data_IF_015564549652
#
_entry.id   IF_015564549652
#
_cell.length_a   1.000
_cell.length_b   1.000
_cell.length_c   1.000
_cell.angle_alpha   90.00
_cell.angle_beta   90.00
_cell.angle_gamma   90.00
#
_symmetry.space_group_name_H-M   'P 1'
#
loop_
_entity.id
_entity.type
_entity.pdbx_description
1 polymer ?
#
# COMPACT_ATOMS: atom_id res chain seq x y z
N UNK A 1 59.11 -11.83 -7.38
CA UNK A 1 58.29 -10.60 -7.26
C UNK A 1 56.95 -11.24 -7.74
N UNK A 2 56.26 -11.17 -6.24
CA UNK A 2 54.95 -12.44 -6.77
C UNK A 2 54.29 -10.98 -6.63
N UNK A 3 53.19 -10.97 -7.72
CA UNK A 3 51.86 -10.21 -8.60
C UNK A 3 50.96 -10.67 -6.77
N UNK A 4 50.84 -9.17 -6.47
CA UNK A 4 49.46 -9.56 -5.24
C UNK A 4 48.28 -9.46 -6.21
N UNK A 5 47.55 -10.10 -6.24
CA UNK A 5 46.52 -9.88 -6.94
C UNK A 5 45.39 -9.34 -5.36
N UNK A 6 45.61 -8.25 -5.92
CA UNK A 6 44.15 -7.61 -4.55
C UNK A 6 42.81 -8.28 -5.02
N UNK A 7 42.69 -8.76 -3.91
CA UNK A 7 41.10 -9.04 -3.71
C UNK A 7 40.80 -7.71 -3.14
N UNK A 8 39.84 -6.74 -4.27
CA UNK A 8 38.57 -5.85 -4.11
C UNK A 8 37.65 -5.94 -3.13
N UNK A 9 38.01 -5.88 -2.31
CA UNK A 9 36.91 -5.72 -0.73
C UNK A 9 36.09 -5.18 -1.99
N UNK A 10 34.71 -5.35 -1.31
CA UNK A 10 33.21 -4.93 -1.72
C UNK A 10 33.30 -3.32 -1.59
N UNK A 11 33.11 -2.20 -2.28
CA UNK A 11 32.90 -1.33 -1.91
C UNK A 11 31.58 -0.91 -1.71
N UNK A 12 31.22 -0.50 0.11
CA UNK A 12 30.25 -0.36 0.58
C UNK A 12 29.23 0.48 -0.24
N UNK A 13 29.49 1.50 -0.62
CA UNK A 13 29.00 2.74 -1.67
C UNK A 13 28.38 1.73 -2.81
N UNK A 14 29.19 0.88 -3.86
CA UNK A 14 28.60 0.46 -4.88
C UNK A 14 27.41 -0.35 -4.47
N UNK A 15 27.76 -1.71 -3.50
CA UNK A 15 26.36 -2.04 -2.52
C UNK A 15 25.16 -1.58 -2.81
N UNK A 16 25.35 -0.10 -2.11
CA UNK A 16 23.92 0.78 -1.78
C UNK A 16 23.43 0.90 -3.26
N UNK A 17 24.28 1.43 -4.59
CA UNK A 17 24.35 1.75 -5.28
C UNK A 17 23.42 0.86 -6.08
N UNK A 18 23.54 -0.54 -5.98
CA UNK A 18 23.01 -1.33 -6.61
C UNK A 18 21.84 -1.57 -5.88
N UNK A 19 21.86 -2.01 -4.86
CA UNK A 19 20.55 -2.31 -4.30
C UNK A 19 19.48 -1.09 -4.44
N UNK A 20 19.80 0.08 -4.92
CA UNK A 20 19.07 1.53 -4.70
C UNK A 20 18.51 0.78 -6.11
N UNK A 21 19.03 0.29 -7.02
CA UNK A 21 18.42 0.31 -8.55
C UNK A 21 17.83 -1.17 -8.24
N UNK A 22 17.91 -2.05 -7.87
CA UNK A 22 16.84 -2.71 -7.24
C UNK A 22 15.81 -2.23 -6.85
N UNK A 23 15.55 -1.52 -5.93
CA UNK A 23 14.34 -1.02 -5.33
C UNK A 23 13.36 0.18 -6.31
N UNK A 24 14.67 0.79 -7.59
CA UNK A 24 14.05 1.56 -8.57
C UNK A 24 13.19 0.73 -9.52
N UNK A 25 14.05 -0.50 -10.05
CA UNK A 25 13.03 -1.39 -10.69
C UNK A 25 11.82 -2.00 -9.70
N UNK A 26 11.77 -2.52 -8.68
CA UNK A 26 10.87 -3.18 -7.74
C UNK A 26 9.57 -2.15 -8.19
N UNK A 27 9.96 -1.19 -7.62
CA UNK A 27 8.60 0.58 -8.12
C UNK A 27 8.06 0.05 -9.32
N UNK A 28 8.18 -0.25 -10.19
CA UNK A 28 7.58 -0.80 -11.16
C UNK A 28 6.74 -1.77 -11.28
N UNK A 29 6.94 -2.63 -10.55
CA UNK A 29 5.69 -3.40 -10.35
C UNK A 29 4.43 -3.18 -9.25
N UNK A 30 4.30 -1.89 -8.97
CA UNK A 30 3.22 -1.39 -8.40
C UNK A 30 2.13 -1.44 -9.22
N UNK A 31 0.86 -2.29 -8.34
CA UNK A 31 -0.03 -2.16 -9.31
C UNK A 31 -0.14 -3.65 -9.55
N UNK A 32 0.16 -4.18 -9.56
CA UNK A 32 0.46 -5.52 -10.98
C UNK A 32 1.03 -6.47 -10.38
N UNK A 33 1.71 -6.60 -9.33
CA UNK A 33 1.84 -7.82 -8.13
C UNK A 33 1.08 -8.64 -6.96
N UNK A 34 0.33 -6.82 -6.96
CA UNK A 34 -0.28 -7.93 -5.49
C UNK A 34 -1.66 -8.56 -5.54
N UNK A 35 -1.62 -9.32 -4.46
CA UNK A 35 -0.97 -9.01 -3.45
C UNK A 35 0.47 -9.20 -3.06
N UNK A 36 1.44 -9.95 -3.92
CA UNK A 36 2.52 -10.63 -4.08
C UNK A 36 3.47 -9.08 -3.98
N UNK A 37 4.74 -9.07 -3.08
CA UNK A 37 5.40 -8.50 -2.78
C UNK A 37 6.16 -7.39 -3.75
N UNK A 38 6.20 -6.11 -4.35
CA UNK A 38 6.82 -5.44 -5.54
C UNK A 38 8.39 -5.76 -4.87
N UNK A 39 9.46 -6.76 -5.65
CA UNK A 39 10.79 -7.29 -5.31
C UNK A 39 11.29 -6.70 -6.69
N UNK A 40 12.84 -6.60 -6.71
CA UNK A 40 13.73 -6.05 -7.45
C UNK A 40 15.22 -7.21 -7.22
N UNK A 41 15.24 -7.14 -8.40
CA UNK A 41 17.09 -7.95 -8.29
C UNK A 41 18.15 -7.11 -9.48
N UNK A 42 19.36 -7.52 -9.22
CA UNK A 42 19.99 -6.64 -10.16
C UNK A 42 21.28 -7.76 -9.65
N UNK A 43 22.13 -8.27 -10.70
CA UNK A 43 23.18 -9.55 -10.81
C UNK A 43 24.41 -8.11 -11.60
N UNK A 44 25.26 -8.28 -10.54
CA UNK A 44 26.62 -7.68 -11.11
C UNK A 44 27.41 -8.07 -10.87
N UNK A 45 28.52 -7.93 -11.56
CA UNK A 45 30.19 -8.60 -11.52
C UNK A 45 30.80 -7.31 -11.30
N UNK A 46 32.20 -7.57 -10.51
CA UNK A 46 32.72 -6.36 -10.27
C UNK A 46 32.25 -5.05 -10.62
N UNK A 47 30.71 -4.44 -10.00
CA UNK A 47 30.24 -3.37 -9.71
C UNK A 47 29.69 -3.05 -11.35
N UNK A 48 29.66 -4.02 -12.19
CA UNK A 48 29.04 -4.25 -13.97
C UNK A 48 27.72 -4.83 -13.93
N UNK A 49 26.68 -4.17 -13.73
CA UNK A 49 25.31 -4.48 -14.05
C UNK A 49 25.40 -5.49 -15.44
N UNK A 50 25.12 -7.00 -15.00
CA UNK A 50 24.74 -8.17 -16.06
C UNK A 50 23.90 -8.31 -15.97
N UNK A 51 22.38 -8.37 -15.09
CA UNK A 51 21.26 -8.28 -15.27
C UNK A 51 20.20 -7.87 -14.38
N UNK A 52 19.21 -7.47 -14.76
CA UNK A 52 18.31 -6.74 -14.02
C UNK A 52 16.63 -7.33 -14.06
N UNK A 53 15.65 -7.64 -13.12
CA UNK A 53 14.78 -7.81 -13.02
C UNK A 53 13.72 -7.30 -11.85
N UNK A 54 12.50 -7.30 -12.02
CA UNK A 54 11.60 -7.21 -10.95
C UNK A 54 10.32 -8.01 -11.18
N UNK A 55 9.78 -8.36 -10.61
CA UNK A 55 8.54 -8.57 -10.67
C UNK A 55 7.37 -8.29 -11.41
N UNK A 56 6.75 -8.92 -12.46
CA UNK A 56 5.91 -7.68 -13.27
C UNK A 56 4.68 -8.06 -13.13
N UNK A 57 4.08 -8.86 -13.12
CA UNK A 57 2.38 -9.87 -12.67
C UNK A 57 2.35 -10.45 -12.07
N UNK A 58 1.37 -10.59 -11.20
CA UNK A 58 0.82 -11.23 -10.36
C UNK A 58 1.19 -13.11 -10.69
N UNK A 59 1.09 -13.99 -10.30
CA UNK A 59 1.68 -15.31 -10.77
C UNK A 59 2.69 -14.98 -12.15
N UNK A 60 3.23 -14.26 -12.21
CA UNK A 60 4.83 -14.00 -13.04
C UNK A 60 5.93 -14.88 -12.28
N UNK A 61 7.06 -14.76 -12.98
CA UNK A 61 8.39 -14.79 -12.43
C UNK A 61 8.53 -13.86 -11.45
N UNK A 62 9.51 -14.32 -10.50
CA UNK A 62 9.91 -12.98 -9.51
C UNK A 62 11.14 -12.53 -10.01
N UNK A 63 11.35 -11.72 -9.24
CA UNK A 63 12.40 -10.55 -9.71
C UNK A 63 14.05 -11.24 -10.54
N UNK A 64 14.78 -12.36 -9.17
CA UNK A 64 15.69 -13.23 -9.72
C UNK A 64 15.42 -13.61 -10.75
N UNK A 65 14.18 -14.65 -11.43
CA UNK A 65 14.44 -15.30 -12.21
C UNK A 65 13.96 -14.56 -13.39
N UNK A 66 13.66 -12.89 -13.05
CA UNK A 66 13.85 -12.19 -14.69
C UNK A 66 15.15 -11.84 -14.45
N UNK A 67 15.91 -11.79 -13.42
CA UNK A 67 17.19 -11.10 -13.72
C UNK A 67 18.29 -11.96 -14.64
N UNK A 68 17.96 -13.36 -14.07
CA UNK A 68 19.17 -14.25 -14.39
C UNK A 68 18.37 -14.64 -15.74
N UNK A 69 17.51 -14.41 -16.41
CA UNK A 69 16.68 -14.49 -17.75
C UNK A 69 17.12 -13.35 -18.59
N UNK A 70 17.36 -11.72 -18.11
CA UNK A 70 17.82 -11.07 -18.38
C UNK A 70 19.55 -10.89 -18.62
N UNK A 71 20.11 -11.93 -18.01
CA UNK A 71 21.96 -12.42 -18.09
C UNK A 71 21.59 -13.30 -19.20
N UNK A 72 20.72 -14.18 -19.62
CA UNK A 72 21.06 -15.39 -20.80
C UNK A 72 20.54 -14.26 -21.92
N UNK A 73 19.53 -13.31 -21.98
CA UNK A 73 19.31 -12.35 -23.18
C UNK A 73 20.68 -11.69 -23.30
N UNK A 74 21.95 -11.26 -22.58
CA UNK A 74 22.50 -10.60 -22.80
C UNK A 74 24.01 -10.89 -22.82
N UNK A 75 24.15 -12.58 -23.17
CA UNK A 75 25.16 -13.69 -23.29
C UNK A 75 26.10 -13.37 -22.05
N UNK A 76 25.69 -12.70 -20.98
CA UNK A 76 26.36 -12.70 -19.71
C UNK A 76 26.13 -14.19 -18.69
N UNK A 77 27.29 -14.32 -18.26
CA UNK A 77 27.33 -15.09 -17.25
C UNK A 77 27.13 -15.36 -15.82
N UNK A 78 26.21 -15.49 -15.10
CA UNK A 78 26.35 -14.94 -13.66
C UNK A 78 27.07 -16.29 -12.48
N UNK A 79 27.63 -16.40 -13.21
CA UNK A 79 28.58 -17.91 -12.19
C UNK A 79 28.95 -17.04 -11.47
N UNK A 80 29.40 -16.75 -10.13
CA UNK A 80 30.52 -16.02 -9.35
C UNK A 80 29.81 -14.71 -9.44
N UNK A 81 28.80 -14.43 -9.65
CA UNK A 81 28.69 -12.99 -9.87
C UNK A 81 27.42 -12.76 -8.46
N UNK A 82 27.18 -11.37 -8.02
CA UNK A 82 26.88 -10.55 -6.86
C UNK A 82 25.27 -10.42 -7.05
N UNK A 83 24.50 -10.95 -6.40
CA UNK A 83 22.90 -10.43 -6.53
C UNK A 83 22.22 -9.56 -5.68
N UNK A 84 21.76 -8.37 -6.20
CA UNK A 84 20.97 -7.71 -4.95
C UNK A 84 19.92 -7.88 -5.42
N UNK A 85 18.98 -8.12 -4.01
CA UNK A 85 17.89 -8.79 -3.91
C UNK A 85 16.92 -7.71 -3.36
N UNK A 86 15.45 -7.00 -2.79
CA UNK A 86 14.87 -6.29 -2.11
C UNK A 86 14.38 -7.02 -1.19
N UNK A 87 14.00 -8.30 -0.88
CA UNK A 87 13.52 -9.30 -0.33
C UNK A 87 14.29 -10.46 -0.41
N UNK A 88 14.48 -11.29 0.86
CA UNK A 88 14.74 -12.97 0.90
C UNK A 88 14.07 -13.31 -0.27
N UNK A 89 14.84 -14.28 -1.24
CA UNK A 89 14.57 -14.94 -2.37
C UNK A 89 13.37 -16.40 -1.46
N UNK A 90 12.88 -17.00 -2.46
CA UNK A 90 11.72 -17.69 -1.98
C UNK A 90 12.31 -19.08 -2.06
N UNK A 91 12.07 -19.98 -1.00
CA UNK A 91 12.38 -21.25 -0.98
C UNK A 91 11.08 -22.36 -0.53
N UNK A 92 9.80 -21.69 -0.79
CA UNK A 92 8.85 -22.58 -1.07
C UNK A 92 8.38 -22.94 -2.53
N UNK A 93 8.19 -24.21 -3.11
CA UNK A 93 7.92 -23.85 -3.84
C UNK A 93 5.79 -23.38 -4.26
N UNK A 94 5.94 -22.83 -5.05
CA UNK A 94 4.28 -21.96 -5.04
C UNK A 94 3.94 -22.20 -6.54
N UNK A 95 3.77 -21.14 -6.94
CA UNK A 95 3.04 -21.24 -8.29
C UNK A 95 4.65 -21.13 -9.76
N UNK A 96 5.51 -21.12 -8.84
CA UNK A 96 6.58 -21.13 -9.57
C UNK A 96 7.56 -21.91 -8.72
N UNK A 97 8.88 -22.24 -9.02
CA UNK A 97 9.83 -22.63 -8.37
C UNK A 97 10.62 -22.30 -7.72
N UNK A 98 10.99 -22.41 -6.37
CA UNK A 98 11.64 -21.43 -5.58
C UNK A 98 12.89 -20.55 -5.61
N UNK A 99 13.24 -19.66 -5.79
CA UNK A 99 14.62 -18.61 -6.58
C UNK A 99 15.50 -18.80 -6.06
N UNK A 100 15.77 -19.17 -4.40
CA UNK A 100 16.92 -19.88 -3.81
C UNK A 100 17.55 -20.80 -4.73
N UNK A 101 16.79 -21.60 -5.19
CA UNK A 101 17.33 -23.25 -6.15
C UNK A 101 18.04 -22.85 -7.12
N UNK A 102 17.00 -21.56 -8.17
CA UNK A 102 17.64 -20.62 -9.21
C UNK A 102 18.92 -20.08 -9.02
N UNK A 103 19.51 -19.19 -8.00
CA UNK A 103 20.30 -18.93 -7.98
C UNK A 103 21.52 -19.83 -7.66
N UNK A 104 20.98 -21.00 -6.75
CA UNK A 104 22.05 -22.32 -6.52
C UNK A 104 22.32 -22.84 -7.86
N UNK A 105 21.40 -22.51 -8.59
CA UNK A 105 21.79 -23.67 -10.44
C UNK A 105 22.62 -22.53 -11.12
N UNK A 106 22.26 -21.26 -11.01
CA UNK A 106 23.30 -20.36 -11.33
C UNK A 106 24.57 -20.11 -11.04
N UNK A 107 24.75 -20.93 -10.13
CA UNK A 107 26.00 -20.79 -9.17
C UNK A 107 26.58 -19.22 -8.66
N UNK A 108 25.67 -18.70 -8.60
CA UNK A 108 26.07 -17.15 -7.72
C UNK A 108 27.01 -16.77 -7.02
N UNK A 109 27.68 -15.91 -6.66
CA UNK A 109 28.89 -15.97 -5.94
C UNK A 109 28.07 -15.31 -4.58
N UNK A 110 27.98 -14.04 -4.58
CA UNK A 110 27.46 -13.85 -3.10
C UNK A 110 25.57 -13.07 -3.71
N UNK A 111 24.92 -13.17 -2.29
CA UNK A 111 23.65 -12.82 -2.52
C UNK A 111 23.13 -11.49 -1.24
N UNK A 112 23.22 -10.12 -1.59
CA UNK A 112 22.87 -9.51 -0.73
C UNK A 112 21.35 -9.32 -0.53
N UNK A 113 20.48 -9.36 0.52
CA UNK A 113 18.98 -9.36 0.61
C UNK A 113 18.83 -8.23 1.15
N UNK A 114 18.09 -7.35 1.00
CA UNK A 114 17.92 -5.49 1.48
C UNK A 114 16.97 -6.27 2.96
N UNK A 115 15.87 -6.63 3.42
CA UNK A 115 15.34 -7.81 4.28
C UNK A 115 15.02 -9.00 4.26
N UNK A 116 14.17 -9.57 5.31
CA UNK A 116 13.91 -10.87 5.49
C UNK A 116 12.16 -10.80 5.26
N UNK A 117 11.83 -11.68 4.66
CA UNK A 117 10.60 -12.17 4.16
C UNK A 117 9.98 -12.44 5.62
N UNK A 118 8.90 -11.80 5.85
CA UNK A 118 7.87 -11.95 7.09
C UNK A 118 7.40 -13.37 7.04
N UNK A 119 6.78 -14.06 5.79
CA UNK A 119 6.06 -14.72 5.46
C UNK A 119 6.61 -16.34 6.19
N UNK A 120 5.47 -16.77 7.37
CA UNK A 120 6.43 -17.89 8.38
C UNK A 120 6.39 -19.36 7.36
N UNK A 121 6.40 -19.49 5.68
CA UNK A 121 6.83 -20.29 4.33
C UNK A 121 7.80 -19.91 4.23
N UNK A 122 9.06 -18.86 4.39
CA UNK A 122 9.89 -18.20 4.11
C UNK A 122 10.83 -17.52 4.43
N UNK A 123 10.35 -17.30 5.78
CA UNK A 123 11.25 -16.51 6.62
C UNK A 123 12.62 -17.57 7.12
N UNK A 124 13.77 -16.63 6.57
CA UNK A 124 14.88 -17.12 6.85
C UNK A 124 15.63 -18.63 5.83
N UNK A 125 14.60 -19.54 5.70
CA UNK A 125 15.02 -20.77 4.74
C UNK A 125 15.42 -20.40 3.49
N UNK A 126 14.56 -19.26 2.80
CA UNK A 126 15.83 -19.25 1.52
C UNK A 126 17.02 -18.20 1.86
N UNK A 127 17.81 -17.88 2.80
CA UNK A 127 18.57 -17.42 3.18
C UNK A 127 19.77 -18.56 3.50
N UNK A 128 19.02 -19.32 4.17
CA UNK A 128 19.76 -20.47 4.78
C UNK A 128 20.03 -21.62 3.40
N UNK A 129 19.23 -21.98 2.56
CA UNK A 129 19.47 -22.91 1.76
C UNK A 129 20.41 -21.88 0.78
N UNK A 130 20.27 -20.77 0.54
CA UNK A 130 21.55 -20.02 -0.52
C UNK A 130 22.88 -20.66 0.33
N UNK A 131 23.42 -20.57 2.04
CA UNK A 131 24.70 -20.43 2.78
C UNK A 131 24.86 -22.32 2.80
N UNK A 132 23.62 -23.11 2.78
CA UNK A 132 24.26 -24.49 2.64
C UNK A 132 24.48 -24.97 1.48
N UNK A 133 24.41 -24.16 0.30
CA UNK A 133 24.78 -24.32 -0.75
C UNK A 133 26.33 -23.43 -0.92
N UNK A 134 27.12 -23.20 0.01
CA UNK A 134 28.22 -22.65 0.10
C UNK A 134 28.34 -21.15 -0.89
N UNK A 135 27.12 -20.29 -0.99
CA UNK A 135 26.74 -19.19 -1.14
C UNK A 135 26.65 -17.98 -0.22
N UNK A 136 27.55 -17.31 -0.19
CA UNK A 136 27.63 -15.94 0.66
C UNK A 136 26.72 -15.29 0.71
N UNK A 137 25.96 -15.10 1.66
CA UNK A 137 24.53 -14.24 1.94
C UNK A 137 25.06 -12.82 2.69
N UNK A 138 24.80 -11.46 2.66
CA UNK A 138 24.69 -10.60 3.22
C UNK A 138 22.90 -10.10 3.53
N UNK A 139 22.99 -9.46 4.81
CA UNK A 139 21.29 -9.09 4.87
C UNK A 139 21.65 -7.89 5.52
N UNK A 140 20.78 -6.87 4.61
CA UNK A 140 20.57 -5.58 5.75
C UNK A 140 20.85 -4.48 4.68
N UNK A 141 21.44 -4.27 3.79
CA UNK A 141 22.03 -3.57 2.63
C UNK A 141 20.80 -2.85 2.12
N UNK A 142 20.20 -1.69 2.34
CA UNK A 142 19.01 -0.66 2.40
C UNK A 142 17.96 -1.10 2.92
N UNK A 143 17.91 -1.96 4.38
CA UNK A 143 17.15 -2.34 4.56
C UNK A 143 15.62 -1.79 4.98
N UNK A 144 16.05 0.34 5.47
CA UNK A 144 14.85 0.80 5.61
C UNK A 144 14.19 1.55 3.87
N UNK A 145 14.90 1.44 2.95
CA UNK A 145 14.53 1.68 2.00
C UNK A 145 13.52 0.50 1.62
N UNK A 146 13.75 -0.04 1.24
CA UNK A 146 13.23 -2.04 0.91
C UNK A 146 11.89 -2.29 1.99
N UNK A 147 12.20 -2.09 3.13
CA UNK A 147 11.24 -2.20 4.58
C UNK A 147 9.68 -0.87 3.61
N UNK A 148 9.94 0.41 3.33
CA UNK A 148 9.38 1.43 2.94
C UNK A 148 8.57 0.82 1.53
N UNK A 149 9.42 0.23 0.68
CA UNK A 149 8.94 -0.24 -0.72
C UNK A 149 7.76 -1.28 -0.73
N UNK A 150 7.91 -1.82 0.52
CA UNK A 150 6.56 -3.13 0.84
C UNK A 150 6.01 -2.89 2.05
N UNK A 151 5.88 -2.17 2.78
CA UNK A 151 5.47 -1.98 4.28
C UNK A 151 4.01 -2.62 4.03
N UNK A 152 3.32 -2.27 3.09
CA UNK A 152 1.83 -2.36 2.81
C UNK A 152 1.82 -4.31 2.69
N UNK A 153 2.47 -4.45 2.01
CA UNK A 153 2.96 -6.54 1.97
C UNK A 153 2.77 -6.98 3.58
N UNK A 154 4.21 -6.06 4.51
CA UNK A 154 4.73 -7.15 5.95
C UNK A 154 3.91 -6.81 6.59
N UNK A 155 2.98 -5.55 6.64
CA UNK A 155 1.35 -5.16 7.42
C UNK A 155 0.31 -6.45 7.26
N UNK A 156 0.20 -6.73 5.80
CA UNK A 156 -0.49 -7.56 5.34
C UNK A 156 -0.49 -9.37 6.19
N UNK A 157 1.08 -9.20 5.91
CA UNK A 157 1.54 -11.05 6.16
C UNK A 157 1.20 -10.66 7.96
N UNK A 158 1.67 -9.96 8.63
CA UNK A 158 1.88 -9.98 10.09
C UNK A 158 0.66 -10.03 10.87
N UNK A 159 0.09 -9.29 10.41
CA UNK A 159 -1.60 -8.33 10.77
C UNK A 159 -2.74 -9.01 10.73
N UNK A 160 -2.82 -9.48 8.85
CA UNK A 160 -3.83 -9.67 8.19
C UNK A 160 -4.40 -8.55 7.72
N UNK A 161 -4.62 -7.01 7.85
CA UNK A 161 -4.82 -6.12 7.94
C UNK A 161 -4.28 -5.15 6.45
N UNK A 162 -4.76 -4.81 6.06
CA UNK A 162 -4.40 -4.23 4.36
C UNK A 162 -3.67 -2.63 4.99
N UNK A 163 -2.87 -2.41 4.01
CA UNK A 163 -2.13 -1.16 4.23
C UNK A 163 -3.14 0.31 3.99
N UNK A 164 -3.63 1.02 4.75
CA UNK A 164 -4.74 2.16 5.00
C UNK A 164 -3.95 3.75 4.65
N UNK A 165 -3.86 3.94 3.44
CA UNK A 165 -3.49 5.39 2.67
C UNK A 165 -5.16 6.47 3.17
N UNK A 166 -4.95 6.82 3.89
CA UNK A 166 -5.61 8.52 4.26
C UNK A 166 -5.80 9.64 3.33
N UNK A 167 -6.38 9.72 2.60
CA UNK A 167 -5.78 10.94 1.51
C UNK A 167 -6.98 12.15 1.63
N UNK A 168 -6.65 13.48 1.69
CA UNK A 168 -7.20 14.11 1.31
C UNK A 168 -6.60 15.61 0.56
N UNK A 169 -7.26 17.09 0.09
CA UNK A 169 -6.68 17.72 -0.45
C UNK A 169 -7.45 18.74 0.74
N UNK A 170 -6.68 19.80 1.01
CA UNK A 170 -7.22 20.91 1.97
C UNK A 170 -6.51 22.78 1.50
N UNK A 171 -6.96 23.16 1.90
CA UNK A 171 -6.39 24.43 2.30
C UNK A 171 -5.00 24.87 2.63
N UNK A 172 -4.46 25.94 2.65
CA UNK A 172 -2.87 26.28 3.38
C UNK A 172 -3.22 26.44 5.28
N UNK A 173 -4.30 26.71 5.20
CA UNK A 173 -5.71 26.65 6.49
C UNK A 173 -5.99 25.57 7.00
N UNK A 174 -6.13 24.36 6.50
CA UNK A 174 -6.24 23.40 7.32
C UNK A 174 -8.00 22.94 6.39
N UNK A 175 -8.80 23.43 5.74
CA UNK A 175 -10.11 23.31 5.17
C UNK A 175 -10.41 22.12 4.38
N UNK A 176 -10.72 21.21 4.18
CA UNK A 176 -11.25 20.61 3.24
C UNK A 176 -12.10 20.94 2.54
N UNK A 177 -13.32 21.67 3.09
CA UNK A 177 -14.55 21.99 2.47
C UNK A 177 -14.99 23.29 3.10
N UNK A 178 -16.04 24.31 2.54
CA UNK A 178 -16.80 25.34 3.11
C UNK A 178 -17.78 24.49 4.15
N UNK A 179 -18.11 25.73 5.16
CA UNK A 179 -19.16 25.18 6.15
C UNK A 179 -20.51 24.49 5.43
N UNK A 180 -20.86 24.87 4.37
CA UNK A 180 -21.90 24.48 3.30
C UNK A 180 -20.93 23.21 2.48
N UNK A 181 -20.10 22.88 2.93
CA UNK A 181 -19.34 21.53 2.40
C UNK A 181 -19.16 21.89 0.63
N UNK A 182 -19.12 22.84 -0.02
CA UNK A 182 -18.48 22.97 -1.04
C UNK A 182 -17.06 23.02 -0.78
N UNK A 183 -16.26 22.51 -2.12
CA UNK A 183 -15.15 21.59 -1.84
C UNK A 183 -13.86 22.09 -3.57
N UNK A 184 -14.63 22.56 -4.45
CA UNK A 184 -14.63 22.42 -5.78
C UNK A 184 -14.24 23.29 -6.19
N UNK A 185 -12.45 23.65 -6.79
CA UNK A 185 -11.51 22.83 -6.61
C UNK A 185 -10.82 23.32 -5.43
N UNK A 186 -10.43 22.60 -4.56
CA UNK A 186 -9.40 22.99 -3.57
C UNK A 186 -8.29 22.48 -4.11
N UNK A 187 -7.72 21.42 -4.66
CA UNK A 187 -6.29 21.34 -4.93
C UNK A 187 -6.61 21.06 -6.50
N UNK A 188 -5.33 21.27 -7.00
CA UNK A 188 -4.66 21.86 -8.29
C UNK A 188 -5.12 20.40 -9.71
N UNK A 189 -4.87 20.41 -10.96
CA UNK A 189 -5.08 19.46 -11.80
C UNK A 189 -3.80 18.42 -11.71
N UNK A 190 -2.64 19.21 -11.43
CA UNK A 190 -1.79 17.81 -11.22
C UNK A 190 -1.74 17.01 -10.35
N UNK A 191 -2.41 17.64 -8.89
CA UNK A 191 -2.58 16.92 -8.10
C UNK A 191 -3.27 15.84 -7.95
N UNK A 192 -4.80 16.12 -8.57
CA UNK A 192 -5.84 15.13 -9.48
C UNK A 192 -5.12 14.44 -10.13
N UNK A 193 -4.20 14.86 -10.78
CA UNK A 193 -3.60 13.63 -11.79
C UNK A 193 -2.74 12.66 -10.85
N UNK A 194 -2.48 13.11 -9.82
CA UNK A 194 -1.58 12.12 -9.35
C UNK A 194 -2.35 10.99 -8.32
N UNK A 195 -3.66 12.03 -7.56
CA UNK A 195 -4.56 11.04 -7.30
C UNK A 195 -5.01 9.91 -8.33
N UNK A 196 -5.83 10.37 -9.23
CA UNK A 196 -5.75 9.07 -10.39
C UNK A 196 -4.33 7.52 -10.86
N UNK A 197 -3.53 8.34 -10.31
CA UNK A 197 -2.30 7.32 -10.83
C UNK A 197 -2.29 6.38 -9.05
N UNK A 198 -2.48 7.05 -8.32
CA UNK A 198 -2.60 6.23 -6.97
C UNK A 198 -3.67 5.35 -6.78
N UNK A 199 -4.96 6.05 -7.17
CA UNK A 199 -5.84 4.66 -7.81
C UNK A 199 -6.25 4.05 -8.40
N UNK A 200 -5.11 3.70 -9.61
CA UNK A 200 -4.59 2.71 -10.41
C UNK A 200 -3.94 1.63 -9.99
N UNK A 201 -3.15 2.24 -8.41
CA UNK A 201 -2.21 1.38 -7.90
C UNK A 201 -2.32 0.55 -6.63
N UNK A 202 -4.16 0.98 -6.17
CA UNK A 202 -4.41 0.70 -4.86
C UNK A 202 -5.55 -0.47 -5.29
N UNK A 203 -5.68 -1.40 -4.18
CA UNK A 203 -7.03 -2.63 -4.01
C UNK A 203 -8.34 -2.77 -3.95
N UNK A 204 -8.56 -1.08 -2.98
CA UNK A 204 -10.16 -0.41 -2.85
C UNK A 204 -9.59 0.98 -2.75
N UNK A 205 -10.84 1.34 -3.07
CA UNK A 205 -11.09 3.00 -2.69
C UNK A 205 -12.49 3.30 -1.81
N UNK A 206 -11.90 3.31 -0.57
CA UNK A 206 -13.30 3.71 0.39
C UNK A 206 -13.52 5.06 0.95
N UNK A 207 -14.62 5.26 0.92
CA UNK A 207 -15.66 6.99 1.20
C UNK A 207 -16.43 6.38 1.94
N UNK A 208 -16.81 7.46 3.05
CA UNK A 208 -18.41 7.38 3.55
C UNK A 208 -19.24 7.97 2.33
N UNK A 209 -20.13 7.31 3.14
CA UNK A 209 -21.75 8.16 2.28
C UNK A 209 -22.23 8.85 2.18
N UNK A 210 -21.13 10.05 3.21
CA UNK A 210 -21.52 11.27 2.79
C UNK A 210 -21.39 12.12 1.63
N UNK A 211 -19.56 11.29 1.36
CA UNK A 211 -19.34 12.19 0.34
C UNK A 211 -19.92 11.52 -1.18
N UNK A 212 -20.66 10.30 -1.82
CA UNK A 212 -21.27 9.50 -1.89
C UNK A 212 -22.67 10.53 -2.65
N UNK A 213 -23.02 11.00 -1.46
CA UNK A 213 -24.61 12.20 -1.38
C UNK A 213 -23.59 13.42 -1.81
N UNK A 214 -22.77 14.32 -1.68
CA UNK A 214 -22.32 15.47 -2.15
C UNK A 214 -21.63 15.62 -3.38
N UNK A 215 -20.85 14.08 -3.62
CA UNK A 215 -20.33 14.63 -5.11
C UNK A 215 -20.93 13.51 -6.03
N UNK A 216 -21.19 12.32 -6.00
CA UNK A 216 -21.29 11.68 -6.62
C UNK A 216 -20.33 10.63 -7.51
N UNK A 217 -19.18 10.45 -6.85
CA UNK A 217 -18.29 9.86 -7.03
C UNK A 217 -18.39 8.45 -8.04
N UNK A 218 -17.45 8.46 -9.28
CA UNK A 218 -17.20 7.39 -10.05
C UNK A 218 -16.61 6.56 -9.12
N UNK A 219 -15.41 6.94 -8.61
CA UNK A 219 -14.18 6.00 -7.68
C UNK A 219 -13.33 5.40 -8.68
N UNK A 220 -12.66 5.74 -9.69
CA UNK A 220 -12.51 5.26 -10.85
C UNK A 220 -11.13 6.23 -10.40
N UNK A 221 -9.74 4.99 -11.57
CA UNK A 221 -8.48 5.98 -11.88
C UNK A 221 -9.10 6.43 -13.41
N UNK A 222 -8.55 7.57 -13.84
CA UNK A 222 -8.80 7.65 -15.12
C UNK A 222 -7.81 9.31 -15.62
N UNK A 223 -7.59 9.34 -16.73
CA UNK A 223 -6.63 10.22 -17.44
C UNK A 223 -4.88 9.47 -17.10
N UNK A 224 -4.97 8.33 -16.79
CA UNK A 224 -3.82 7.64 -16.33
C UNK A 224 -3.66 6.53 -16.99
N UNK A 225 -2.32 5.79 -16.90
CA UNK A 225 -1.89 4.07 -17.37
C UNK A 225 -2.98 3.22 -16.03
N UNK A 226 -3.74 2.40 -16.16
CA UNK A 226 -4.61 1.34 -15.03
C UNK A 226 -4.08 0.59 -15.18
N UNK A 227 -3.70 -0.29 -14.51
CA UNK A 227 -3.62 -1.95 -14.38
C UNK A 227 -4.22 -2.23 -13.77
N UNK A 228 -4.63 -1.84 -12.97
CA UNK A 228 -5.38 -2.55 -11.67
C UNK A 228 -6.87 -1.65 -11.59
N UNK A 229 -7.98 -2.14 -11.63
CA UNK A 229 -8.90 -1.65 -11.47
C UNK A 229 -9.70 -2.33 -9.72
N UNK A 230 -9.55 -0.65 -8.95
CA UNK A 230 -9.75 -0.77 -7.66
C UNK A 230 -11.28 -1.14 -7.15
N UNK A 231 -11.53 -2.10 -6.48
CA UNK A 231 -13.23 -1.97 -5.47
C UNK A 231 -13.20 -0.80 -5.22
N UNK A 232 -14.57 -0.22 -5.44
CA UNK A 232 -15.64 1.11 -4.45
C UNK A 232 -16.20 0.19 -3.49
N UNK A 233 -15.58 1.14 -2.30
CA UNK A 233 -15.88 0.71 -1.03
C UNK A 233 -16.86 1.65 -0.23
N UNK A 234 -18.30 1.58 -0.26
CA UNK A 234 -18.60 2.74 0.91
C UNK A 234 -18.82 2.39 2.25
N UNK A 235 -18.49 2.89 2.98
CA UNK A 235 -19.27 3.04 4.64
C UNK A 235 -20.65 3.69 4.63
N UNK A 236 -21.81 3.22 5.01
CA UNK A 236 -23.10 3.11 4.95
C UNK A 236 -23.59 2.97 6.07
N UNK A 237 -23.36 3.55 7.40
CA UNK A 237 -24.25 2.69 8.75
C UNK A 237 -25.81 2.70 8.29
N UNK A 238 -26.44 2.83 7.30
CA UNK A 238 -28.17 2.95 7.00
C UNK A 238 -28.80 2.73 5.93
N UNK A 239 -27.70 2.01 5.05
CA UNK A 239 -27.84 1.71 3.63
C UNK A 239 -28.62 2.86 2.71
N UNK A 240 -28.26 4.23 2.54
CA UNK A 240 -28.65 5.62 2.47
C UNK A 240 -28.06 5.35 0.90
N UNK A 241 -27.74 4.65 0.31
CA UNK A 241 -26.71 4.99 -0.86
C UNK A 241 -28.03 4.82 -2.02
N UNK A 242 -28.36 5.98 -2.82
CA UNK A 242 -29.04 6.11 -3.64
C UNK A 242 -29.08 5.34 -4.84
N UNK A 243 -30.39 5.11 -5.60
CA UNK A 243 -29.95 3.60 -6.35
C UNK A 243 -29.55 4.16 -8.08
N UNK A 244 -29.93 5.61 -8.01
CA UNK A 244 -29.36 6.39 -9.89
C UNK A 244 -27.96 6.44 -9.05
N UNK A 245 -26.88 6.60 -8.17
CA UNK A 245 -25.95 7.09 -8.01
C UNK A 245 -25.07 6.72 -8.71
N UNK A 246 -23.82 7.11 -9.31
CA UNK A 246 -23.18 6.69 -10.53
C UNK A 246 -21.75 5.60 -10.00
N UNK A 247 -22.03 4.53 -8.90
CA UNK A 247 -21.39 3.62 -8.08
C UNK A 247 -22.44 2.63 -8.75
N UNK A 248 -23.56 3.15 -8.78
CA UNK A 248 -24.72 2.05 -9.02
C UNK A 248 -24.87 1.71 -10.14
N UNK A 249 -25.21 2.79 -11.29
CA UNK A 249 -25.16 3.09 -13.03
C UNK A 249 -23.88 2.72 -13.72
N UNK A 250 -22.82 2.22 -12.90
CA UNK A 250 -21.72 1.71 -13.22
C UNK A 250 -21.14 0.23 -12.69
N UNK A 251 -22.09 -0.40 -12.57
CA UNK A 251 -21.76 -1.75 -12.00
C UNK A 251 -21.46 -2.51 -12.76
N UNK A 252 -20.31 -3.18 -12.85
CA UNK A 252 -20.42 -4.63 -13.55
C UNK A 252 -19.27 -5.28 -12.63
N UNK A 253 -18.87 -6.45 -13.34
CA UNK A 253 -17.50 -7.50 -13.19
C UNK A 253 -16.29 -7.13 -12.95
N UNK A 254 -15.98 -6.26 -13.70
CA UNK A 254 -14.43 -5.11 -13.35
C UNK A 254 -15.02 -4.21 -12.55
N UNK A 255 -15.56 -3.55 -12.35
CA UNK A 255 -16.01 -2.18 -11.50
C UNK A 255 -17.33 -3.21 -9.70
N UNK A 256 -16.18 -3.76 -8.96
CA UNK A 256 -17.54 -4.27 -7.90
C UNK A 256 -17.44 -3.15 -6.87
N UNK A 257 -18.14 -2.90 -6.38
CA UNK A 257 -19.16 -2.09 -5.86
C UNK A 257 -19.40 -3.23 -4.46
N UNK A 258 -18.81 -2.46 -2.61
CA UNK A 258 -18.85 -3.56 -1.30
C UNK A 258 -19.33 -2.00 -0.68
N UNK A 259 -20.30 -2.30 0.03
CA UNK A 259 -21.24 -1.40 1.24
C UNK A 259 -21.00 -2.28 1.92
N UNK A 260 -20.50 -1.15 3.01
CA UNK A 260 -20.38 -1.88 4.61
C UNK A 260 -21.97 -0.90 5.53
N UNK A 261 -21.89 -2.04 5.87
CA UNK A 261 -23.67 -1.50 6.95
C UNK A 261 -23.39 -1.71 7.98
N UNK A 262 -24.65 -1.55 9.07
CA UNK A 262 -24.27 -1.88 10.84
C UNK A 262 -25.16 -3.35 10.03
N UNK A 263 -24.67 -4.22 10.91
CA UNK A 263 -25.04 -6.13 11.20
C UNK A 263 -26.44 -6.21 11.72
N UNK A 264 -27.34 -4.69 12.62
CA UNK A 264 -28.43 -4.95 12.61
C UNK A 264 -28.93 -4.77 11.46
N UNK A 265 -29.12 -4.11 10.28
CA UNK A 265 -29.82 -4.33 8.86
C UNK A 265 -29.37 -5.63 8.25
N UNK A 266 -28.62 -6.65 8.25
CA UNK A 266 -28.83 -7.82 7.61
C UNK A 266 -29.32 -8.44 8.64
N UNK A 267 -29.45 -8.50 10.08
CA UNK A 267 -30.08 -9.23 11.06
C UNK A 267 -31.99 -9.49 10.47
N UNK A 268 -32.19 -8.20 10.58
CA UNK A 268 -33.76 -7.36 9.96
C UNK A 268 -34.03 -7.68 8.63
N UNK A 269 -33.61 -8.30 8.03
CA UNK A 269 -33.70 -8.06 6.60
C UNK A 269 -34.27 -6.86 6.16
N UNK A 270 -33.10 -5.91 5.91
CA UNK A 270 -34.31 -4.64 5.80
C UNK A 270 -34.06 -4.35 4.33
N UNK A 271 -35.11 -4.09 4.01
CA UNK A 271 -35.42 -3.87 2.70
C UNK A 271 -34.23 -3.00 1.27
N UNK A 272 -33.70 -2.18 2.11
CA UNK A 272 -32.67 -1.35 1.56
C UNK A 272 -31.65 -2.43 1.14
N UNK A 273 -30.87 -3.13 2.17
CA UNK A 273 -30.13 -3.98 1.97
C UNK A 273 -30.23 -4.87 0.71
N UNK A 274 -31.15 -5.36 0.89
CA UNK A 274 -31.72 -6.85 -0.12
C UNK A 274 -31.83 -5.91 -1.22
N UNK A 275 -32.38 -4.85 -1.67
CA UNK A 275 -32.43 -4.35 -2.41
C UNK A 275 -30.52 -3.83 -3.88
N UNK A 276 -29.72 -3.57 -2.77
CA UNK A 276 -28.67 -3.58 -3.12
C UNK A 276 -28.07 -4.42 -3.35
N UNK A 277 -28.12 -6.04 -3.01
CA UNK A 277 -27.49 -7.20 -2.86
C UNK A 277 -28.03 -7.69 -4.25
N UNK A 278 -29.40 -7.24 -4.31
CA UNK A 278 -29.61 -8.16 -5.78
C UNK A 278 -29.52 -7.34 -7.12
N UNK A 279 -28.87 -6.28 -6.50
CA UNK A 279 -28.17 -5.56 -8.26
C UNK A 279 -26.87 -5.89 -7.89
N UNK A 280 -26.53 -6.86 -7.16
CA UNK A 280 -24.69 -7.46 -7.25
C UNK A 280 -23.82 -6.64 -6.42
N UNK A 281 -24.41 -5.66 -5.57
CA UNK A 281 -23.51 -5.03 -4.50
C UNK A 281 -22.89 -6.08 -3.80
N UNK A 282 -21.99 -6.07 -3.08
CA UNK A 282 -21.29 -7.29 -1.82
C UNK A 282 -21.51 -6.27 -0.57
N UNK A 283 -22.41 -6.95 -0.05
CA UNK A 283 -22.99 -6.03 1.72
C UNK A 283 -21.81 -6.93 2.22
N UNK A 284 -21.41 -5.99 3.76
CA UNK A 284 -20.91 -6.27 4.24
C UNK A 284 -21.54 -5.71 6.12
N UNK A 285 -21.78 -6.92 7.10
CA UNK A 285 -22.31 -6.22 7.89
C UNK A 285 -21.16 -5.94 8.85
N UNK A 286 -21.22 -4.72 9.47
CA UNK A 286 -20.21 -4.35 10.56
C UNK A 286 -20.92 -4.29 11.95
N UNK A 287 -20.40 -4.65 12.83
CA UNK A 287 -20.78 -4.61 14.28
C UNK A 287 -20.37 -3.53 15.04
N UNK A 288 -21.62 -2.53 15.92
CA UNK A 288 -21.12 -1.95 16.66
C UNK A 288 -19.87 -1.99 17.67
N UNK A 289 -19.39 -0.75 17.45
CA UNK A 289 -18.31 -0.38 18.45
C UNK A 289 -18.51 0.40 19.54
N UNK A 290 -18.07 -0.65 21.12
CA UNK A 290 -17.91 -0.03 21.90
C UNK A 290 -17.94 1.27 22.37
N UNK A 291 -17.87 1.59 23.32
CA UNK A 291 -17.23 3.20 23.62
C UNK A 291 -15.70 3.08 23.92
N UNK A 292 -15.14 4.68 23.19
CA UNK A 292 -14.17 4.85 23.54
C UNK A 292 -13.53 5.66 24.23
N UNK A 293 -12.44 6.39 24.79
CA UNK A 293 -12.18 7.70 25.15
C UNK A 293 -12.39 8.65 24.77
N UNK A 294 -12.23 8.98 23.39
CA UNK A 294 -12.38 10.11 22.26
C UNK A 294 -13.67 9.71 21.59
N UNK A 295 -15.01 8.29 21.23
CA UNK A 295 -15.87 8.46 20.71
C UNK A 295 -16.96 8.08 20.99
N UNK A 296 -18.12 8.60 20.42
CA UNK A 296 -19.50 8.23 21.05
C UNK A 296 -20.06 6.87 20.59
N UNK A 297 -20.97 6.43 21.81
CA UNK A 297 -21.20 4.66 21.51
C UNK A 297 -21.94 4.66 20.40
N UNK A 298 -22.37 3.44 19.67
CA UNK A 298 -22.88 3.02 18.13
C UNK A 298 -22.21 3.86 17.04
N UNK A 299 -20.72 3.74 16.76
CA UNK A 299 -20.16 3.72 15.85
C UNK A 299 -19.56 2.37 15.19
N UNK A 300 -19.35 2.29 13.94
CA UNK A 300 -19.53 0.95 13.51
C UNK A 300 -17.95 0.70 13.85
N UNK A 301 -17.52 -0.48 13.71
CA UNK A 301 -16.11 -1.07 14.11
C UNK A 301 -15.94 -1.23 12.42
N UNK A 302 -14.46 -0.77 12.23
CA UNK A 302 -14.30 -0.91 10.67
C UNK A 302 -13.47 -1.73 10.66
N UNK A 303 -12.88 -2.58 11.63
CA UNK A 303 -11.84 -3.48 11.55
C UNK A 303 -12.21 -4.68 10.96
N UNK A 304 -13.15 -5.25 10.87
CA UNK A 304 -13.72 -6.36 10.27
C UNK A 304 -14.20 -6.18 9.15
N UNK A 305 -14.10 -4.66 8.18
CA UNK A 305 -14.09 -4.51 7.22
C UNK A 305 -12.60 -5.18 6.63
N UNK A 306 -12.04 -4.39 7.38
CA UNK A 306 -10.02 -3.94 6.96
C UNK A 306 -9.94 -6.02 6.67
N UNK A 307 -10.12 -6.66 7.19
CA UNK A 307 -10.26 -7.91 7.62
C UNK A 307 -10.69 -8.85 6.31
N UNK A 308 -11.83 -8.13 6.27
CA UNK A 308 -12.58 -8.69 5.04
C UNK A 308 -12.09 -8.69 3.32
N UNK A 309 -11.58 -7.26 3.17
CA UNK A 309 -10.95 -6.66 2.44
C UNK A 309 -9.75 -7.26 1.94
N UNK A 310 -8.79 -7.57 3.25
CA UNK A 310 -7.47 -8.33 3.33
C UNK A 310 -7.42 -9.96 2.96
N UNK A 311 -8.70 -10.66 3.37
CA UNK A 311 -8.60 -11.85 3.63
C UNK A 311 -9.52 -12.14 2.01
N UNK A 312 -10.91 -11.81 1.98
CA UNK A 312 -11.56 -12.08 1.16
C UNK A 312 -11.42 -11.53 0.20
N UNK A 313 -10.71 -10.52 -0.19
CA UNK A 313 -10.42 -9.75 -1.38
C UNK A 313 -9.34 -9.71 -1.66
N UNK A 314 -7.86 -10.06 -0.47
CA UNK A 314 -6.89 -10.04 -1.05
C UNK A 314 -5.97 -8.44 -0.95
N UNK A 315 -7.15 -7.45 -1.31
CA UNK A 315 -6.30 -5.98 -0.73
C UNK A 315 -4.99 -5.95 0.27
N UNK A 316 -4.23 -5.34 -0.35
CA UNK A 316 -2.73 -5.22 0.32
C UNK A 316 -2.74 -3.35 0.43
N UNK A 317 -3.51 -2.87 -0.25
CA UNK A 317 -3.56 -1.57 -0.07
C UNK A 317 -5.63 -0.47 -0.24
N UNK A 318 -5.71 0.33 0.86
CA UNK A 318 -6.93 0.71 0.97
C UNK A 318 -6.86 2.27 0.81
N UNK A 319 -7.49 3.02 -0.17
CA UNK A 319 -6.89 4.20 -0.26
C UNK A 319 -8.39 4.98 0.26
N UNK A 320 -8.73 5.57 1.21
CA UNK A 320 -9.61 6.29 1.85
C UNK A 320 -9.78 7.63 1.22
N UNK A 321 -10.65 8.09 0.65
CA UNK A 321 -10.87 9.32 0.10
C UNK A 321 -12.02 10.13 0.64
N UNK A 322 -12.20 11.13 1.18
CA UNK A 322 -13.31 12.27 1.49
C UNK A 322 -14.12 11.27 2.69
N UNK A 323 -14.67 12.02 3.56
CA UNK A 323 -15.66 12.26 4.69
C UNK A 323 -14.70 12.27 5.58
N UNK A 324 -14.66 13.65 6.50
CA UNK A 324 -14.25 13.78 7.81
C UNK A 324 -13.97 12.94 8.78
N UNK A 325 -15.92 12.28 8.93
CA UNK A 325 -16.50 11.58 9.66
C UNK A 325 -15.66 10.13 9.97
N UNK A 326 -15.36 9.86 8.19
CA UNK A 326 -14.39 9.03 8.29
C UNK A 326 -13.36 8.59 8.61
N UNK A 327 -12.74 9.62 8.20
CA UNK A 327 -11.32 9.56 8.18
C UNK A 327 -11.21 9.50 10.13
N UNK A 328 -11.57 10.27 11.29
CA UNK A 328 -11.37 10.41 12.06
C UNK A 328 -12.25 8.68 13.05
N UNK A 329 -12.93 8.25 12.35
CA UNK A 329 -13.56 6.79 12.76
C UNK A 329 -12.24 6.02 12.40
N UNK A 330 -11.57 5.94 11.58
CA UNK A 330 -10.23 5.12 11.32
C UNK A 330 -8.61 5.56 12.34
N UNK A 331 -8.84 7.35 12.16
CA UNK A 331 -7.88 7.43 13.58
C UNK A 331 -8.60 6.94 14.77
N UNK A 332 -9.54 7.03 14.96
CA UNK A 332 -10.15 6.58 16.52
C UNK A 332 -9.87 4.81 16.71
N UNK A 333 -9.65 4.24 15.75
CA UNK A 333 -9.63 2.48 15.68
C UNK A 333 -8.34 2.40 15.68
N UNK A 334 -7.44 3.02 15.30
CA UNK A 334 -6.00 2.66 14.67
C UNK A 334 -5.78 2.32 13.62
N UNK A 335 -6.58 2.61 12.95
CA UNK A 335 -6.85 2.11 11.18
C UNK A 335 -5.66 2.84 10.01
N UNK A 336 -4.99 3.95 10.35
CA UNK A 336 -4.52 4.60 9.13
C UNK A 336 -2.74 4.46 9.18
N UNK A 337 -2.55 4.02 8.26
CA UNK A 337 -0.85 3.72 8.62
C UNK A 337 -0.20 5.16 7.66
N UNK A 338 -1.14 5.76 6.67
CA UNK A 338 0.16 6.37 5.56
C UNK A 338 -1.12 8.02 5.34
N UNK A 339 -1.06 9.00 5.92
CA UNK A 339 -1.73 10.43 5.57
C UNK A 339 -1.07 10.80 4.21
N UNK A 340 -1.57 11.20 3.21
CA UNK A 340 -1.30 11.72 1.94
C UNK A 340 -2.04 13.69 1.95
N UNK A 341 -1.52 14.05 2.37
CA UNK A 341 -2.12 15.50 2.50
C UNK A 341 -1.72 16.79 1.26
N UNK A 342 -2.46 17.00 0.45
CA UNK A 342 -2.51 17.76 -0.37
C UNK A 342 -3.00 19.19 -0.02
N UNK A 343 -1.77 20.03 0.19
CA UNK A 343 -1.89 21.68 0.91
C UNK A 343 -2.16 22.77 -0.86
N UNK A 344 -3.06 23.01 -1.13
CA UNK A 344 -3.32 24.09 -1.77
C UNK A 344 -2.65 25.40 -1.47
N UNK A 345 -2.94 26.35 -1.93
CA UNK A 345 -1.76 27.56 -2.17
C UNK A 345 -3.65 28.55 -1.58
N UNK A 346 -4.35 28.06 -0.89
CA UNK A 346 -5.70 28.84 -0.85
C UNK A 346 -5.70 29.22 0.88
N UNK A 347 -6.35 29.91 0.87
CA UNK A 347 -6.53 30.23 2.18
C UNK A 347 -8.56 30.56 2.52
N UNK A 348 -9.04 29.92 3.23
CA UNK A 348 -10.91 29.75 3.27
C UNK A 348 -11.04 30.94 4.36
N UNK A 349 -10.08 31.12 5.20
CA UNK A 349 -10.65 31.42 6.77
C UNK A 349 -12.07 32.08 7.44
N UNK A 350 -13.24 30.67 7.35
CA UNK A 350 -14.34 30.79 6.44
C UNK A 350 -14.56 29.74 8.76
N UNK A 351 -15.20 30.80 8.93
CA UNK A 351 -15.66 29.70 10.45
C UNK A 351 -16.72 28.55 10.13
N UNK A 352 -16.43 27.12 10.96
CA UNK A 352 -17.19 26.56 10.53
C UNK A 352 -16.58 25.59 9.73
N UNK A 353 -15.92 25.83 8.32
CA UNK A 353 -15.09 25.31 7.81
C UNK A 353 -14.59 23.41 8.13
N UNK A 354 -14.95 23.01 7.08
CA UNK A 354 -14.73 21.34 7.32
C UNK A 354 -13.47 21.29 7.46
N UNK A 355 -12.97 20.41 8.86
CA UNK A 355 -11.35 19.60 8.71
C UNK A 355 -11.13 18.62 7.95
N UNK A 356 -9.94 18.00 7.78
CA UNK A 356 -9.56 16.58 7.20
C UNK A 356 -10.66 15.34 7.89
N UNK A 357 -10.14 15.59 9.55
CA UNK A 357 -10.80 14.72 10.33
C UNK A 357 -11.51 15.07 10.85
N UNK A 358 -12.66 14.43 11.69
CA UNK A 358 -13.92 15.04 12.53
C UNK A 358 -14.31 13.79 13.68
N UNK A 359 -14.85 13.79 14.60
CA UNK A 359 -16.33 13.07 15.25
C UNK A 359 -15.26 12.58 16.83
N UNK A 360 -14.25 13.04 16.97
CA UNK A 360 -13.66 12.81 18.27
C UNK A 360 -13.14 13.69 19.13
N UNK A 361 -13.16 13.46 20.34
CA UNK A 361 -13.91 14.14 21.47
C UNK A 361 -12.62 14.85 22.12
N UNK A 362 -11.39 14.77 21.24
CA UNK A 362 -10.02 15.13 21.84
C UNK A 362 -9.98 16.24 22.56
N UNK A 363 -9.81 16.57 23.72
CA UNK A 363 -9.63 18.10 24.53
C UNK A 363 -8.12 19.02 24.61
N UNK A 364 -7.06 18.01 24.29
CA UNK A 364 -5.73 17.80 24.74
C UNK A 364 -5.00 17.47 23.39
N UNK A 365 -3.58 18.24 23.49
CA UNK A 365 -2.90 18.08 22.25
C UNK A 365 -2.09 17.15 22.48
N UNK A 366 -1.98 16.11 23.46
CA UNK A 366 -1.55 14.86 23.48
C UNK A 366 -2.31 13.87 23.67
N UNK A 367 -3.50 13.92 22.94
CA UNK A 367 -4.52 13.14 22.65
C UNK A 367 -4.18 13.11 21.23
N UNK A 368 -3.64 13.77 20.54
CA UNK A 368 -3.26 13.74 19.14
C UNK A 368 -2.64 12.15 18.61
N UNK A 369 -2.76 11.80 17.35
CA UNK A 369 -1.91 11.09 17.10
C UNK A 369 -0.72 12.05 16.60
N UNK A 370 0.68 10.86 16.62
CA UNK A 370 1.68 11.74 15.76
C UNK A 370 2.39 11.05 14.66
N UNK A 371 2.91 11.82 13.71
CA UNK A 371 2.42 11.62 12.91
C UNK A 371 4.20 11.99 12.23
N UNK A 372 4.57 10.69 11.74
CA UNK A 372 6.02 11.47 11.11
C UNK A 372 5.98 11.37 9.64
N UNK A 373 6.79 12.28 9.23
CA UNK A 373 7.03 13.18 7.96
C UNK A 373 8.00 12.08 6.96
N UNK A 374 7.55 11.32 6.07
CA UNK A 374 8.26 10.46 5.22
C UNK A 374 8.61 11.20 3.92
N UNK A 375 7.73 11.89 3.39
CA UNK A 375 8.13 12.94 2.46
C UNK A 375 7.51 13.97 2.03
N UNK A 376 7.94 15.20 1.58
CA UNK A 376 7.07 16.18 1.11
C UNK A 376 7.72 16.47 -0.73
N UNK A 377 6.48 16.83 -1.55
CA UNK A 377 6.97 17.30 -2.81
C UNK A 377 6.13 18.06 -3.56
N UNK A 378 6.46 19.59 -4.00
CA UNK A 378 6.20 20.40 -4.60
C UNK A 378 5.56 19.51 -5.65
N UNK A 379 3.95 19.88 -5.97
CA UNK A 379 3.15 19.84 -7.09
C UNK A 379 2.27 20.75 -8.42
N UNK A 380 2.99 21.45 -9.02
CA UNK A 380 2.49 22.30 -9.34
C UNK A 380 2.52 23.27 -8.32
N UNK A 381 1.22 23.72 -8.09
CA UNK A 381 0.65 24.98 -6.58
C UNK A 381 0.78 24.52 -5.44
N UNK A 382 0.31 23.21 -5.54
CA UNK A 382 0.22 22.41 -4.55
C UNK A 382 1.34 21.99 -3.95
N UNK A 383 1.31 21.65 -2.45
CA UNK A 383 2.79 20.78 -1.78
C UNK A 383 1.67 19.15 -1.47
N UNK A 384 2.03 18.38 -1.80
CA UNK A 384 2.19 16.93 -0.99
C UNK A 384 3.10 16.32 0.03
N UNK A 385 2.16 16.89 1.58
CA UNK A 385 2.85 15.96 2.49
C UNK A 385 2.52 14.60 2.37
N UNK A 386 3.15 13.46 2.39
CA UNK A 386 3.37 12.46 3.12
C UNK A 386 3.70 11.82 4.45
N UNK A 387 2.88 11.14 5.17
CA UNK A 387 3.13 10.99 6.41
C UNK A 387 3.07 9.43 6.66
N UNK A 388 3.47 8.76 8.07
CA UNK A 388 2.99 7.68 8.32
C UNK A 388 2.72 8.16 9.11
N UNK A 389 1.67 7.17 10.10
CA UNK A 389 1.62 7.37 11.58
C UNK A 389 1.98 6.53 12.51
N UNK A 390 2.54 6.88 13.73
CA UNK A 390 3.19 5.89 14.55
C UNK A 390 2.02 5.18 15.43
N UNK A 391 2.37 3.80 15.42
CA UNK A 391 1.93 2.58 15.85
C UNK A 391 0.75 2.39 15.03
N UNK A 392 0.63 2.97 13.67
CA UNK A 392 -0.87 2.46 13.02
C UNK A 392 -0.77 1.02 12.36
N UNK A 393 0.91 0.34 12.54
CA UNK A 393 0.74 -0.90 11.73
C UNK A 393 1.22 -2.08 12.83
N UNK A 394 0.44 -2.63 13.94
CA UNK A 394 0.74 -3.57 15.02
C UNK A 394 1.70 -3.28 15.62
N UNK A 395 2.53 -2.21 16.18
CA UNK A 395 3.87 -2.22 17.20
C UNK A 395 3.99 -1.40 18.06
N UNK A 396 2.96 -1.36 19.20
CA UNK A 396 4.17 -1.36 20.51
C UNK A 396 4.52 -2.68 20.81
N UNK A 397 5.98 -2.14 21.01
CA UNK A 397 6.77 -3.14 21.34
C UNK A 397 7.16 -3.93 20.35
N UNK A 398 8.08 -4.08 19.28
CA UNK A 398 9.18 -5.34 18.92
C UNK A 398 10.58 -4.47 19.17
N UNK A 399 10.97 -5.31 20.48
CA UNK A 399 12.08 -5.08 20.92
C UNK A 399 13.08 -5.65 19.79
N UNK A 400 14.30 -4.91 19.18
CA UNK A 400 15.28 -5.48 18.35
C UNK A 400 16.32 -6.55 18.98
#
# INVERSE_FOLDING_TARGET
MALTVATTDPNPSDDRALMGRAIRLARRGRGRVEPNPVVGCVIARAGQVIGEGHHRRFGGPHAEIEALRDCRKRGTEPAGADVYVTLEPCAHHGKTPPCADALVEAGVGTVHAAIEDPNPQVAGRGLERLRAAGIDVDLGTCADEATELVEAYLKRVRTGLPWVILKWAQTLDGAIATADGDSRWISGAASRRRVHRLRAQVDAIMVGIGTVLGDDPLLTARDVPVHRIARRVVVDPNARLPAECRLLTTLDAAHPVTVAVRAELLDDDDPRVRALAERGVEIVGLPKRGQTPFSSDGAMDLRPLMEHLSAVRSATRVLVEGGSRLAGALFAQNLVDQVQAYVAPKVLAATGALPAASGLARTRIEHADRLVLNSMRRIGDDVLLDYRVEGGGGGREIDY
#
